data_IF_384282386872
#
_entry.id   IF_384282386872
#
_cell.length_a   1.000
_cell.length_b   1.000
_cell.length_c   1.000
_cell.angle_alpha   90.00
_cell.angle_beta   90.00
_cell.angle_gamma   90.00
#
_symmetry.space_group_name_H-M   'P 1'
#
loop_
_entity.id
_entity.type
_entity.pdbx_description
1 polymer ?
#
# COMPACT_ATOMS: atom_id res chain seq x y z
N UNK A 1 12.34 8.63 -59.31
CA UNK A 1 11.15 8.66 -58.60
C UNK A 1 11.14 7.66 -57.89
N UNK A 2 10.74 6.41 -58.78
CA UNK A 2 9.81 5.21 -58.29
C UNK A 2 11.12 4.79 -57.60
N UNK A 3 12.80 4.36 -58.30
CA UNK A 3 13.64 3.78 -57.67
C UNK A 3 14.22 4.16 -56.91
N UNK A 4 14.35 5.78 -55.95
CA UNK A 4 14.40 6.33 -54.71
C UNK A 4 12.97 6.06 -53.98
N UNK A 5 11.88 5.94 -54.11
CA UNK A 5 11.11 5.00 -53.12
C UNK A 5 11.07 3.68 -52.61
N UNK A 6 11.60 2.62 -53.33
CA UNK A 6 11.57 1.23 -53.81
C UNK A 6 12.71 0.71 -53.09
N UNK A 7 13.87 1.96 -53.33
CA UNK A 7 15.34 1.37 -52.19
C UNK A 7 15.24 1.77 -50.76
N UNK A 8 14.44 3.24 -50.70
CA UNK A 8 13.64 3.98 -48.99
C UNK A 8 12.69 2.72 -48.74
N UNK A 9 11.51 1.86 -49.51
CA UNK A 9 10.82 0.86 -48.87
C UNK A 9 11.63 -0.26 -48.50
N UNK A 10 13.00 -0.63 -48.89
CA UNK A 10 13.36 -2.12 -48.82
C UNK A 10 14.08 -1.89 -47.43
N UNK A 11 14.55 -0.55 -47.09
CA UNK A 11 15.20 -0.15 -46.21
C UNK A 11 14.81 0.17 -44.71
N UNK A 12 13.55 0.22 -44.90
CA UNK A 12 12.56 0.16 -43.56
C UNK A 12 11.93 -1.55 -43.16
N UNK A 13 12.51 -2.24 -43.18
CA UNK A 13 12.00 -3.72 -43.08
C UNK A 13 11.99 -4.14 -41.44
N UNK A 14 12.87 -3.14 -40.96
CA UNK A 14 12.10 -3.00 -39.43
C UNK A 14 10.52 -2.54 -38.99
N UNK A 15 10.25 -2.37 -39.58
CA UNK A 15 8.90 -1.43 -39.46
C UNK A 15 7.82 -2.87 -39.83
N UNK A 16 6.44 -2.64 -39.41
CA UNK A 16 5.32 -3.38 -39.61
C UNK A 16 5.04 -2.84 -41.03
N UNK A 17 4.13 -3.78 -41.73
CA UNK A 17 4.13 -3.41 -43.12
C UNK A 17 2.93 -1.98 -43.05
N UNK A 18 2.03 -2.08 -42.33
CA UNK A 18 0.87 -0.95 -42.00
C UNK A 18 1.90 0.26 -41.88
N UNK A 19 3.11 0.30 -40.95
CA UNK A 19 3.74 1.66 -40.89
C UNK A 19 4.97 2.01 -42.09
N UNK A 20 5.18 0.75 -42.72
CA UNK A 20 6.09 1.09 -43.86
C UNK A 20 5.70 1.44 -44.67
N UNK A 21 4.21 1.32 -45.21
CA UNK A 21 3.37 1.59 -45.96
C UNK A 21 2.71 2.91 -45.70
N UNK A 22 2.30 3.56 -44.64
CA UNK A 22 1.81 4.61 -44.31
C UNK A 22 3.75 5.70 -44.54
N UNK A 23 4.79 5.62 -44.07
CA UNK A 23 5.82 6.42 -44.46
C UNK A 23 6.47 6.52 -45.50
N UNK A 24 5.85 5.32 -46.34
CA UNK A 24 6.50 5.33 -48.41
C UNK A 24 5.02 6.23 -49.05
N UNK A 25 4.05 6.50 -48.09
CA UNK A 25 3.39 6.86 -49.15
C UNK A 25 2.86 8.91 -48.50
N UNK A 26 3.42 8.73 -47.20
CA UNK A 26 4.17 10.22 -46.80
C UNK A 26 5.02 11.07 -47.34
N UNK A 27 6.50 10.44 -47.64
CA UNK A 27 7.43 10.73 -48.60
C UNK A 27 6.72 10.92 -50.25
N UNK A 28 5.97 9.48 -50.38
CA UNK A 28 5.58 9.82 -52.06
C UNK A 28 4.45 11.03 -52.60
N UNK A 29 3.94 11.34 -51.45
CA UNK A 29 3.16 12.50 -51.49
C UNK A 29 4.29 13.90 -51.47
N UNK A 30 4.71 14.01 -50.42
CA UNK A 30 5.92 15.32 -50.59
C UNK A 30 6.46 15.38 -51.70
N UNK A 31 7.55 14.24 -52.27
CA UNK A 31 8.23 13.80 -53.64
C UNK A 31 7.26 14.92 -54.90
N UNK A 32 5.75 14.31 -55.04
CA UNK A 32 4.95 14.52 -55.82
C UNK A 32 4.54 15.78 -55.57
N UNK A 33 4.20 16.45 -54.47
CA UNK A 33 3.71 17.58 -54.52
C UNK A 33 4.50 18.90 -54.70
N UNK A 34 5.78 18.48 -54.17
CA UNK A 34 7.35 19.33 -54.55
C UNK A 34 8.09 18.79 -56.02
N UNK A 35 7.11 18.32 -57.05
CA UNK A 35 7.69 17.78 -58.24
C UNK A 35 9.08 17.44 -58.35
N UNK A 36 9.23 16.39 -57.72
CA UNK A 36 10.40 15.97 -57.38
C UNK A 36 10.81 14.57 -58.13
N UNK A 37 10.72 14.36 -60.16
CA UNK A 37 10.31 13.26 -60.45
C UNK A 37 11.58 12.56 -60.70
N UNK A 38 12.75 12.94 -60.38
CA UNK A 38 14.42 12.04 -61.02
C UNK A 38 14.76 11.83 -59.34
N UNK A 39 15.39 10.90 -59.69
CA UNK A 39 16.11 10.54 -58.62
C UNK A 39 17.04 11.34 -57.75
N UNK A 40 18.10 12.04 -58.54
CA UNK A 40 18.59 13.03 -58.50
C UNK A 40 18.28 14.10 -57.57
N UNK A 41 16.59 14.09 -57.94
CA UNK A 41 15.82 15.50 -57.20
C UNK A 41 15.94 15.30 -56.20
N UNK A 42 15.00 13.46 -55.60
CA UNK A 42 14.54 13.39 -54.04
C UNK A 42 15.90 13.34 -53.50
N UNK A 43 17.10 13.06 -54.05
CA UNK A 43 18.16 13.18 -53.20
C UNK A 43 18.54 13.94 -52.81
N UNK A 44 18.58 15.13 -53.43
CA UNK A 44 18.86 16.79 -53.24
C UNK A 44 17.97 16.89 -52.06
N UNK A 45 16.62 16.54 -51.77
CA UNK A 45 15.83 17.49 -51.06
C UNK A 45 15.44 16.46 -49.94
N UNK A 46 15.49 15.48 -50.02
CA UNK A 46 15.38 14.05 -48.38
C UNK A 46 16.93 13.37 -48.30
N UNK A 47 17.91 13.53 -49.10
CA UNK A 47 19.17 12.80 -48.65
C UNK A 47 19.02 11.25 -49.04
N UNK A 48 20.18 10.75 -49.42
CA UNK A 48 20.19 9.35 -49.72
C UNK A 48 18.67 8.65 -49.22
N UNK A 49 18.28 7.56 -49.72
CA UNK A 49 17.43 6.28 -49.06
C UNK A 49 18.02 5.99 -48.16
N UNK A 50 19.43 5.88 -47.72
CA UNK A 50 20.03 4.99 -46.19
C UNK A 50 19.76 5.97 -45.01
N UNK A 51 19.69 7.54 -45.62
CA UNK A 51 19.89 8.76 -44.66
C UNK A 51 18.55 9.01 -44.43
N UNK A 52 17.58 9.00 -44.89
CA UNK A 52 16.02 9.08 -44.82
C UNK A 52 15.26 7.88 -43.84
N UNK A 53 15.86 6.62 -44.62
CA UNK A 53 15.59 5.53 -43.57
C UNK A 53 15.88 5.65 -42.47
N UNK A 54 17.25 5.92 -42.00
CA UNK A 54 17.74 5.71 -40.47
C UNK A 54 17.00 6.83 -39.74
N UNK A 55 16.92 8.03 -40.18
CA UNK A 55 15.87 9.42 -39.29
C UNK A 55 15.06 8.41 -39.24
N UNK A 56 13.80 8.26 -40.19
CA UNK A 56 12.51 7.51 -40.15
C UNK A 56 12.40 6.65 -39.10
N UNK A 57 13.33 5.44 -38.57
CA UNK A 57 13.76 4.49 -38.10
C UNK A 57 13.84 5.18 -37.14
N UNK A 58 14.85 6.00 -36.60
CA UNK A 58 14.82 6.63 -34.92
C UNK A 58 13.58 7.49 -34.48
N UNK A 59 13.16 8.33 -35.55
CA UNK A 59 11.54 8.76 -35.05
C UNK A 59 10.47 7.20 -34.55
N UNK A 60 10.58 6.55 -35.19
CA UNK A 60 9.52 5.51 -34.61
C UNK A 60 10.04 4.76 -33.79
N UNK A 61 11.52 4.38 -33.38
CA UNK A 61 12.10 3.71 -32.36
C UNK A 61 11.52 4.54 -30.65
N UNK A 62 11.83 6.04 -30.92
CA UNK A 62 11.08 7.08 -29.64
C UNK A 62 9.87 6.81 -29.54
N UNK A 63 8.79 7.07 -30.51
CA UNK A 63 7.39 6.62 -30.38
C UNK A 63 7.15 5.44 -29.55
N UNK A 64 7.56 4.27 -29.96
CA UNK A 64 7.48 2.66 -29.54
C UNK A 64 8.43 3.13 -28.39
N UNK A 65 9.30 3.67 -27.79
CA UNK A 65 9.70 3.40 -26.41
C UNK A 65 9.02 4.57 -25.53
N UNK A 66 8.29 5.39 -25.70
CA UNK A 66 7.17 5.88 -24.83
C UNK A 66 5.92 5.76 -25.02
N UNK A 67 5.45 4.89 -25.70
CA UNK A 67 4.38 3.83 -25.62
C UNK A 67 4.94 2.71 -25.17
N UNK A 68 4.08 2.36 -23.31
CA UNK A 68 4.38 1.69 -23.04
C UNK A 68 3.71 -0.18 -24.09
N UNK A 69 4.97 -0.73 -23.94
CA UNK A 69 5.24 -1.72 -24.62
C UNK A 69 3.58 -2.93 -24.02
N UNK A 70 3.14 -3.19 -25.29
CA UNK A 70 2.27 -4.22 -25.15
C UNK A 70 2.08 -4.75 -26.26
N UNK A 71 2.98 -5.98 -26.96
CA UNK A 71 3.43 -6.50 -28.26
C UNK A 71 1.96 -7.27 -28.89
N UNK A 72 1.98 -6.94 -30.08
CA UNK A 72 1.22 -7.15 -30.92
C UNK A 72 0.42 -8.69 -31.22
N UNK A 73 -0.99 -9.05 -31.32
CA UNK A 73 -0.93 -8.84 -33.51
C UNK A 73 -2.58 -8.48 -33.17
N UNK A 74 -2.98 -8.10 -34.38
CA UNK A 74 -4.24 -8.21 -35.10
C UNK A 74 -5.95 -7.90 -34.76
N UNK A 75 -6.22 -6.72 -35.45
CA UNK A 75 -7.75 -7.05 -35.75
C UNK A 75 -8.50 -6.04 -34.77
N UNK A 76 -8.95 -5.16 -34.88
CA UNK A 76 -10.36 -4.59 -34.41
C UNK A 76 -10.58 -4.66 -32.91
N UNK A 77 -10.59 -3.62 -31.95
CA UNK A 77 -11.83 -2.72 -32.03
C UNK A 77 -11.57 -2.15 -30.47
N UNK A 78 -12.18 -0.81 -30.24
CA UNK A 78 -11.38 0.12 -28.92
C UNK A 78 -11.68 -0.04 -28.07
N UNK A 79 -11.11 -1.54 -27.40
CA UNK A 79 -10.87 -2.35 -26.22
C UNK A 79 -10.54 -1.72 -25.13
N UNK A 80 -9.53 -1.06 -25.44
CA UNK A 80 -8.58 -0.19 -24.19
C UNK A 80 -9.61 0.84 -23.43
N UNK A 81 -10.17 1.62 -24.64
CA UNK A 81 -11.21 3.00 -23.89
C UNK A 81 -11.96 1.98 -22.95
N UNK A 82 -12.97 1.11 -23.15
CA UNK A 82 -13.94 0.29 -22.74
C UNK A 82 -12.84 -0.11 -21.74
N UNK A 83 -11.59 -0.58 -21.37
CA UNK A 83 -10.71 -0.84 -20.15
C UNK A 83 -10.67 -0.34 -19.15
N UNK A 84 -10.06 1.08 -19.96
CA UNK A 84 -9.87 2.42 -19.19
C UNK A 84 -10.98 3.22 -18.28
N UNK A 85 -12.58 2.90 -19.60
CA UNK A 85 -13.54 3.46 -18.98
C UNK A 85 -13.90 2.55 -17.39
N UNK A 86 -14.11 1.25 -17.45
CA UNK A 86 -14.33 0.22 -16.68
C UNK A 86 -13.35 -0.09 -15.31
N UNK A 87 -11.98 0.56 -15.79
CA UNK A 87 -11.27 0.71 -14.79
C UNK A 87 -11.32 2.12 -13.82
N UNK A 88 -11.45 2.82 -14.75
CA UNK A 88 -12.59 4.20 -13.74
C UNK A 88 -13.81 4.03 -12.98
N UNK A 89 -14.77 3.63 -14.07
CA UNK A 89 -15.75 2.82 -12.90
C UNK A 89 -15.34 2.17 -11.91
N UNK A 90 -14.62 1.26 -12.00
CA UNK A 90 -14.24 0.73 -10.72
C UNK A 90 -13.58 1.18 -9.92
N UNK A 91 -12.75 2.28 -10.02
CA UNK A 91 -12.27 3.00 -9.33
C UNK A 91 -12.78 3.95 -8.51
N UNK A 92 -14.20 4.11 -8.93
CA UNK A 92 -15.43 5.11 -8.53
C UNK A 92 -15.85 4.47 -7.77
N UNK A 93 -16.32 3.64 -7.99
CA UNK A 93 -17.20 2.05 -7.28
C UNK A 93 -16.13 1.71 -5.99
N UNK A 94 -14.86 1.65 -6.46
CA UNK A 94 -14.05 1.59 -5.08
C UNK A 94 -13.80 2.95 -4.07
N UNK A 95 -13.93 4.14 -4.51
CA UNK A 95 -13.37 4.98 -3.75
C UNK A 95 -14.31 4.84 -2.72
N UNK A 96 -15.99 4.86 -2.84
CA UNK A 96 -16.44 5.27 -1.59
C UNK A 96 -16.33 3.92 -0.31
N UNK A 97 -15.74 2.64 -0.92
CA UNK A 97 -15.59 1.57 0.07
C UNK A 97 -13.97 2.04 0.82
N UNK A 98 -13.36 2.43 -0.13
CA UNK A 98 -11.72 3.23 0.64
C UNK A 98 -11.92 3.89 1.87
N UNK A 99 -12.59 4.78 1.80
CA UNK A 99 -12.85 6.18 2.64
C UNK A 99 -13.18 5.57 4.37
N UNK A 100 -14.69 4.85 4.28
CA UNK A 100 -15.08 4.23 5.04
C UNK A 100 -14.30 3.03 5.96
N UNK A 101 -13.54 2.02 4.95
CA UNK A 101 -12.71 1.06 5.32
C UNK A 101 -11.04 1.96 6.27
N UNK A 102 -10.78 2.92 5.74
CA UNK A 102 -9.40 3.50 6.01
C UNK A 102 -10.07 4.24 7.61
N UNK A 103 -11.63 4.77 7.69
CA UNK A 103 -11.52 5.66 8.95
C UNK A 103 -11.93 4.16 10.23
N UNK A 104 -12.40 3.10 9.57
CA UNK A 104 -12.68 2.01 10.53
C UNK A 104 -11.41 1.58 10.80
N UNK A 105 -10.61 1.53 10.31
CA UNK A 105 -9.14 0.92 10.61
C UNK A 105 -8.17 1.81 11.54
N UNK A 106 -8.40 3.49 11.11
CA UNK A 106 -7.91 4.32 12.26
C UNK A 106 -8.76 4.69 13.41
N UNK A 107 -10.05 4.35 13.49
CA UNK A 107 -10.91 4.05 14.59
C UNK A 107 -10.53 3.00 15.48
N UNK A 108 -10.61 1.66 14.88
CA UNK A 108 -10.08 0.88 15.53
C UNK A 108 -8.79 0.85 16.41
N UNK A 109 -7.48 1.43 15.80
CA UNK A 109 -6.58 1.79 16.17
C UNK A 109 -6.30 2.51 17.61
N UNK A 110 -6.92 3.70 17.15
CA UNK A 110 -7.61 4.78 18.61
C UNK A 110 -8.04 3.99 19.52
N UNK A 111 -9.08 3.67 18.62
CA UNK A 111 -10.16 2.36 20.15
C UNK A 111 -9.05 1.35 20.90
N UNK A 112 -7.80 0.33 20.13
CA UNK A 112 -7.34 -0.64 21.15
C UNK A 112 -6.31 0.87 21.86
N UNK A 113 -5.61 1.38 21.39
CA UNK A 113 -4.79 2.30 22.07
C UNK A 113 -5.34 2.69 23.45
N UNK A 114 -6.63 3.60 23.23
CA UNK A 114 -7.24 4.38 24.27
C UNK A 114 -7.93 3.32 25.40
N UNK A 115 -8.46 2.31 24.74
CA UNK A 115 -8.85 0.56 25.35
C UNK A 115 -7.45 0.41 26.17
N UNK A 116 -6.65 0.29 25.79
CA UNK A 116 -4.95 -0.36 26.46
C UNK A 116 -4.84 0.57 27.23
N UNK A 117 -4.88 1.97 27.44
CA UNK A 117 -4.07 2.86 28.22
C UNK A 117 -5.19 3.32 29.40
N UNK A 118 -6.81 3.06 28.63
CA UNK A 118 -7.69 2.70 30.32
C UNK A 118 -7.87 1.54 30.80
N UNK A 119 -7.46 0.61 30.64
CA UNK A 119 -7.19 -0.50 31.34
C UNK A 119 -6.07 -0.13 32.53
N UNK A 120 -5.02 0.24 32.00
CA UNK A 120 -3.79 0.73 32.53
C UNK A 120 -4.36 2.04 33.62
N UNK A 121 -4.70 3.13 33.80
CA UNK A 121 -5.23 4.16 34.54
C UNK A 121 -6.05 3.58 35.51
N UNK A 122 -7.35 2.94 34.81
CA UNK A 122 -8.16 2.18 36.00
C UNK A 122 -7.49 1.23 37.20
N UNK A 123 -6.36 0.45 36.97
CA UNK A 123 -5.54 -0.71 37.52
C UNK A 123 -4.89 0.23 38.23
N UNK A 124 -4.23 1.43 37.87
CA UNK A 124 -3.62 2.47 39.14
C UNK A 124 -4.50 3.22 40.05
N UNK A 125 -5.80 3.49 39.35
CA UNK A 125 -6.69 3.87 40.27
C UNK A 125 -7.01 3.28 40.98
N UNK A 126 -7.19 2.04 40.83
CA UNK A 126 -8.01 0.63 41.93
C UNK A 126 -6.74 0.80 42.83
N UNK A 127 -5.32 0.76 42.27
CA UNK A 127 -5.25 0.62 43.62
C UNK A 127 -4.20 1.73 44.44
N UNK A 128 -4.48 3.04 44.12
CA UNK A 128 -4.70 4.20 44.55
C UNK A 128 -5.94 4.58 45.58
N UNK A 129 -7.21 3.81 45.45
CA UNK A 129 -8.27 3.96 46.07
C UNK A 129 -7.96 3.09 47.01
N UNK A 130 -7.58 1.70 47.00
CA UNK A 130 -7.42 0.73 47.89
C UNK A 130 -6.58 1.20 49.01
N UNK A 131 -5.75 1.99 48.65
CA UNK A 131 -4.67 2.41 49.51
C UNK A 131 -5.07 3.78 50.32
N UNK A 132 -5.78 4.81 49.64
CA UNK A 132 -6.33 5.53 50.57
C UNK A 132 -7.64 5.30 51.27
N UNK A 133 -8.27 4.41 50.96
CA UNK A 133 -9.04 3.82 51.73
C UNK A 133 -9.09 2.77 53.34
N UNK A 134 -7.65 2.12 52.99
CA UNK A 134 -7.50 1.40 54.25
C UNK A 134 -6.35 2.13 54.89
N UNK A 135 -5.71 3.55 54.63
CA UNK A 135 -5.00 4.25 55.34
C UNK A 135 -6.35 5.39 56.35
N UNK A 136 -7.18 5.41 55.26
CA UNK A 136 -8.65 6.07 55.98
C UNK A 136 -8.96 5.30 57.27
N UNK A 137 -9.17 4.22 56.85
CA UNK A 137 -9.80 3.13 57.98
C UNK A 137 -9.01 2.94 59.12
N UNK A 138 -7.35 2.77 58.93
CA UNK A 138 -7.00 3.04 60.34
C UNK A 138 -6.65 4.03 60.86
N UNK A 139 -6.82 4.97 60.52
CA UNK A 139 -6.98 6.33 61.12
C UNK A 139 -8.16 6.48 62.00
N UNK A 140 -9.11 6.20 61.48
CA UNK A 140 -10.69 6.21 61.82
C UNK A 140 -10.88 4.47 63.06
N UNK A 141 -10.02 4.00 62.75
CA UNK A 141 -9.96 2.80 63.46
C UNK A 141 -9.18 3.25 64.63
N UNK A 142 -7.96 4.13 64.68
CA UNK A 142 -7.27 4.36 65.76
C UNK A 142 -8.05 5.35 66.72
N UNK A 143 -8.91 6.34 66.16
CA UNK A 143 -9.61 7.50 66.57
C UNK A 143 -10.76 6.23 67.86
N UNK A 144 -11.57 5.67 66.96
CA UNK A 144 -12.84 4.71 68.00
C UNK A 144 -12.15 4.57 68.91
N UNK A 145 -11.08 3.60 69.08
CA UNK A 145 -10.31 2.65 70.34
C UNK A 145 -10.84 3.54 71.60
N UNK A 146 -11.03 4.90 71.71
CA UNK A 146 -11.33 5.49 72.98
C UNK A 146 -12.64 5.87 73.46
N UNK A 147 -13.60 5.13 72.32
CA UNK A 147 -15.08 5.02 72.72
C UNK A 147 -15.43 3.56 72.73
N UNK A 148 -14.86 2.96 71.71
CA UNK A 148 -15.54 1.77 71.88
C UNK A 148 -14.35 0.65 71.41
N UNK A 149 -13.64 0.05 72.09
CA UNK A 149 -12.48 -1.06 71.50
C UNK A 149 -12.97 -2.20 70.79
N UNK A 150 -14.50 -2.43 71.04
CA UNK A 150 -14.28 -3.25 69.83
C UNK A 150 -14.60 -3.25 68.62
N UNK A 151 -15.19 -1.79 68.37
CA UNK A 151 -15.44 -1.02 66.93
C UNK A 151 -13.95 -0.49 66.22
N UNK A 152 -13.08 -0.08 67.44
CA UNK A 152 -11.83 -0.09 66.98
C UNK A 152 -10.85 -1.06 65.96
N UNK A 153 -10.74 -2.29 67.36
CA UNK A 153 -10.13 -3.17 66.80
C UNK A 153 -10.56 -4.02 65.19
N UNK A 154 -11.84 -3.64 65.12
CA UNK A 154 -12.51 -4.16 63.99
C UNK A 154 -12.07 -3.44 62.81
N UNK A 155 -12.14 -2.21 63.23
CA UNK A 155 -11.45 -1.59 62.00
C UNK A 155 -9.56 -1.72 61.91
N UNK A 156 -9.14 -2.18 62.35
CA UNK A 156 -7.85 -2.46 62.60
C UNK A 156 -7.46 -3.79 61.83
N UNK A 157 -8.60 -4.69 61.96
CA UNK A 157 -8.51 -5.89 60.95
C UNK A 157 -8.97 -5.35 59.85
N UNK A 158 -9.91 -4.65 59.27
CA UNK A 158 -10.21 -4.04 58.06
C UNK A 158 -9.16 -3.73 57.12
N UNK A 159 -8.14 -2.66 58.32
CA UNK A 159 -6.87 -2.15 57.39
C UNK A 159 -6.03 -3.52 56.90
N UNK A 160 -5.48 -3.87 58.16
CA UNK A 160 -5.28 -5.72 57.75
C UNK A 160 -5.21 -6.24 56.58
N UNK A 161 -6.60 -6.40 56.36
CA UNK A 161 -7.11 -7.19 55.04
C UNK A 161 -6.93 -6.52 53.90
N UNK A 162 -7.33 -4.89 54.19
CA UNK A 162 -6.96 -4.47 52.79
C UNK A 162 -5.52 -4.42 52.11
N UNK A 163 -4.74 -4.38 53.78
CA UNK A 163 -3.17 -4.61 52.74
C UNK A 163 -2.89 -5.79 52.52
N UNK A 164 -3.19 -6.82 53.14
CA UNK A 164 -3.40 -8.38 52.35
C UNK A 164 -3.64 -8.51 51.09
N UNK A 165 -5.14 -7.92 50.66
CA UNK A 165 -5.60 -7.76 49.38
C UNK A 165 -4.48 -6.91 48.64
N UNK A 166 -3.66 -6.06 48.92
CA UNK A 166 -3.35 -5.46 48.34
C UNK A 166 -2.10 -5.93 47.67
N UNK A 167 -0.95 -6.72 48.76
CA UNK A 167 -0.29 -7.63 48.28
C UNK A 167 -0.89 -8.51 46.89
N UNK A 168 -1.91 -9.37 47.35
CA UNK A 168 -2.56 -10.44 47.05
C UNK A 168 -2.73 -9.93 45.25
N UNK A 169 -2.88 -9.16 44.76
CA UNK A 169 -3.46 -7.81 43.80
C UNK A 169 -2.48 -7.67 43.07
N UNK A 170 -1.05 -7.61 43.53
CA UNK A 170 0.42 -7.22 43.06
C UNK A 170 0.68 -7.94 41.53
N UNK A 171 0.76 -9.70 41.97
CA UNK A 171 0.83 -10.62 40.68
C UNK A 171 -0.17 -10.62 39.37
N UNK A 172 -1.16 -9.75 39.82
CA UNK A 172 -2.35 -9.91 39.34
C UNK A 172 -2.20 -8.82 38.03
N UNK A 173 -1.59 -7.31 38.77
CA UNK A 173 -0.88 -6.25 38.47
C UNK A 173 -0.13 -6.78 36.86
N UNK A 174 0.97 -7.26 37.10
CA UNK A 174 1.80 -8.00 36.37
C UNK A 174 1.60 -8.70 35.21
N UNK A 175 0.58 -10.15 35.67
CA UNK A 175 -0.20 -10.48 34.57
C UNK A 175 -0.99 -9.45 33.63
N UNK A 176 -1.77 -8.86 34.20
CA UNK A 176 -2.86 -7.82 33.30
C UNK A 176 -1.77 -6.69 32.47
N UNK A 177 -0.58 -6.35 32.95
CA UNK A 177 0.15 -5.54 32.06
C UNK A 177 1.28 -6.48 31.17
N UNK A 178 1.43 -7.65 31.19
CA UNK A 178 2.01 -8.47 30.18
C UNK A 178 1.36 -9.63 29.80
N UNK A 179 -0.14 -8.79 30.00
CA UNK A 179 -1.39 -9.60 29.22
C UNK A 179 -1.54 -7.98 27.99
N UNK A 180 -1.56 -7.19 28.21
CA UNK A 180 -1.49 -6.02 27.66
C UNK A 180 -0.83 -5.60 26.27
N UNK A 181 0.76 -5.72 27.05
CA UNK A 181 2.08 -6.52 25.93
C UNK A 181 1.77 -7.49 25.06
N UNK A 182 1.20 -8.38 25.35
CA UNK A 182 0.94 -9.55 24.46
C UNK A 182 -0.77 -9.03 23.56
N UNK A 183 -1.51 -8.16 24.20
CA UNK A 183 -2.06 -8.38 23.21
C UNK A 183 -2.05 -7.36 22.17
N UNK A 184 -0.90 -6.22 22.17
CA UNK A 184 -0.90 -5.29 21.43
C UNK A 184 -0.28 -6.19 20.65
N UNK A 185 0.72 -7.05 20.75
CA UNK A 185 1.94 -7.89 19.88
C UNK A 185 1.11 -8.96 18.95
N UNK A 186 -0.21 -9.13 19.65
CA UNK A 186 -0.79 -10.34 18.52
C UNK A 186 -1.63 -9.63 17.67
N UNK A 187 -2.41 -8.30 18.13
CA UNK A 187 -3.16 -7.58 17.07
C UNK A 187 -2.42 -7.08 16.41
N UNK A 188 -0.94 -6.86 16.75
CA UNK A 188 -0.66 -6.14 15.30
C UNK A 188 0.37 -7.02 14.72
N UNK A 189 0.34 -8.65 15.26
CA UNK A 189 0.79 -9.52 13.66
C UNK A 189 -0.53 -10.07 13.37
N UNK A 190 -1.60 -9.83 13.61
CA UNK A 190 -2.84 -10.53 13.09
C UNK A 190 -3.00 -9.48 12.07
N UNK A 191 -2.77 -8.13 12.39
CA UNK A 191 -3.39 -6.71 11.42
C UNK A 191 -2.39 -7.10 10.67
N UNK A 192 -1.44 -7.24 10.37
CA UNK A 192 0.05 -7.37 9.59
C UNK A 192 -0.24 -8.54 8.41
N UNK A 193 -0.28 -9.43 9.53
CA UNK A 193 -0.76 -10.97 8.53
C UNK A 193 -1.82 -11.06 7.77
N UNK A 194 -3.04 -10.27 7.85
CA UNK A 194 -4.30 -10.07 7.09
C UNK A 194 -4.01 -8.90 6.10
N UNK A 195 -3.34 -8.10 6.30
CA UNK A 195 -2.68 -7.14 5.46
C UNK A 195 -1.87 -7.38 4.34
N UNK A 196 -0.88 -8.42 4.50
CA UNK A 196 0.33 -8.30 3.51
C UNK A 196 -0.40 -10.18 3.27
N UNK A 197 -0.20 -10.19 2.23
CA UNK A 197 -1.17 -10.83 1.17
C UNK A 197 0.50 -12.12 1.38
N UNK A 198 0.74 -13.25 2.00
CA UNK A 198 1.72 -13.79 1.76
C UNK A 198 2.44 -14.71 0.76
N UNK A 199 2.96 -13.40 0.12
CA UNK A 199 3.96 -13.89 -1.08
C UNK A 199 4.60 -15.35 -1.11
N UNK A 200 3.48 -16.13 -1.72
CA UNK A 200 4.33 -17.32 -1.84
C UNK A 200 5.42 -17.68 -2.99
N UNK A 201 6.43 -17.11 -2.16
CA UNK A 201 7.49 -16.91 -3.39
C UNK A 201 9.12 -17.66 -2.41
N UNK A 202 8.63 -18.39 -1.28
CA UNK A 202 9.90 -19.29 -1.17
C UNK A 202 9.83 -20.80 -1.51
N UNK A 203 8.79 -21.09 -2.14
CA UNK A 203 8.79 -22.68 -2.23
C UNK A 203 9.73 -23.14 -3.42
N UNK A 204 10.45 -22.44 -4.14
CA UNK A 204 11.25 -23.43 -5.49
C UNK A 204 12.56 -23.12 -5.33
N UNK A 205 13.01 -22.70 -4.38
CA UNK A 205 14.56 -22.03 -3.96
C UNK A 205 15.77 -23.60 -3.76
N UNK A 206 14.85 -24.52 -3.66
CA UNK A 206 15.84 -25.66 -3.31
C UNK A 206 15.35 -26.96 -4.00
N UNK A 207 15.85 -27.29 -4.65
CA UNK A 207 16.57 -28.18 -5.61
C UNK A 207 17.80 -29.08 -5.04
N UNK A 208 17.96 -30.06 -4.95
CA UNK A 208 19.03 -30.85 -4.20
C UNK A 208 20.04 -30.63 -5.65
N UNK A 209 21.13 -29.86 -4.74
CA UNK A 209 22.78 -29.98 -4.94
C UNK A 209 23.45 -31.16 -4.72
N UNK A 210 23.40 -31.67 -6.53
CA UNK A 210 24.41 -33.28 -6.50
C UNK A 210 25.52 -33.41 -5.57
#
# INVERSE_FOLDING_TARGET
>A
MNDYIEEFRSLLGQLSQDERDEAVDFYTEYLQDGGYDSYDACVRELGTPHQLARKVLADYSIRTLNEPQGNGTRQQRPKNDVKTIWLIILAVISTPVTIPLAMGIIGLSIGVFFGALGILVGLIALLVSVVFGGIGGLVVGLGVIWSDPWLGMLYIGIGLMIVGILVMLSPVFSVAFNGIIRGVTNFSRWAYQKMVPKNRAEKHGRGPRK
#
